data_IF_473058484038
#
_entry.id   IF_473058484038
#
_cell.length_a   1.000
_cell.length_b   1.000
_cell.length_c   1.000
_cell.angle_alpha   90.00
_cell.angle_beta   90.00
_cell.angle_gamma   90.00
#
_symmetry.space_group_name_H-M   'P 1'
#
loop_
_entity.id
_entity.type
_entity.pdbx_description
1 polymer ?
#
# COMPACT_ATOMS: atom_id res chain seq x y z
N UNK A 1 -8.00 -14.52 -9.83
CA UNK A 1 -7.89 -13.78 -8.34
C UNK A 1 -8.78 -12.75 -8.73
N UNK A 2 -10.13 -11.98 -8.54
CA UNK A 2 -10.15 -10.74 -8.75
C UNK A 2 -9.31 -9.96 -7.91
N UNK A 3 -9.09 -8.77 -8.69
CA UNK A 3 -8.92 -7.31 -8.24
C UNK A 3 -8.94 -7.05 -6.66
N UNK A 4 -10.26 -7.21 -6.70
CA UNK A 4 -10.53 -6.73 -5.50
C UNK A 4 -10.16 -7.87 -4.12
N UNK A 5 -10.50 -9.64 -4.60
CA UNK A 5 -9.77 -9.99 -3.72
C UNK A 5 -8.68 -10.07 -3.55
N UNK A 6 -7.27 -9.53 -4.29
CA UNK A 6 -6.13 -9.31 -4.10
C UNK A 6 -6.13 -8.23 -2.95
N UNK A 7 -6.64 -7.35 -3.25
CA UNK A 7 -6.64 -5.95 -2.40
C UNK A 7 -7.49 -6.29 -0.87
N UNK A 8 -8.53 -7.52 -0.81
CA UNK A 8 -8.25 -7.77 0.30
C UNK A 8 -7.63 -8.51 1.25
N UNK A 9 -7.41 -9.31 0.48
CA UNK A 9 -6.05 -10.50 1.01
C UNK A 9 -5.08 -9.64 1.16
N UNK A 10 -4.41 -8.85 0.86
CA UNK A 10 -3.37 -7.73 1.06
C UNK A 10 -3.58 -6.60 2.37
N UNK A 11 -4.86 -6.54 2.19
CA UNK A 11 -5.43 -5.32 3.36
C UNK A 11 -5.48 -6.47 5.01
N UNK A 12 -5.87 -7.53 4.73
CA UNK A 12 -6.10 -8.52 5.61
C UNK A 12 -4.36 -8.73 5.99
N UNK A 13 -3.16 -9.39 5.24
CA UNK A 13 -1.85 -9.04 5.76
C UNK A 13 -1.35 -7.67 6.26
N UNK A 14 -1.63 -6.92 5.94
CA UNK A 14 -1.39 -5.84 6.22
C UNK A 14 -2.36 -5.87 7.65
N UNK A 15 -2.84 -5.88 7.96
CA UNK A 15 -3.23 -5.64 9.47
C UNK A 15 -3.53 -6.49 10.45
N UNK A 16 -2.65 -7.51 10.35
CA UNK A 16 -2.72 -9.00 10.91
C UNK A 16 -0.50 -8.81 11.07
N UNK A 17 -0.08 -8.04 10.09
CA UNK A 17 1.07 -7.61 10.31
C UNK A 17 1.10 -6.33 11.54
N UNK A 18 -0.15 -5.66 10.73
CA UNK A 18 0.09 -3.92 12.28
C UNK A 18 0.15 -4.68 13.60
N UNK A 19 -0.99 -5.93 13.73
CA UNK A 19 -0.82 -6.30 15.41
C UNK A 19 0.39 -6.90 15.59
N UNK A 20 1.40 -7.31 15.15
CA UNK A 20 2.41 -7.66 15.21
C UNK A 20 3.69 -6.43 15.48
N UNK A 21 3.22 -5.70 15.22
CA UNK A 21 4.32 -4.21 14.56
C UNK A 21 4.42 -3.36 16.01
N UNK A 22 3.52 -3.81 17.12
CA UNK A 22 2.85 -3.02 18.69
C UNK A 22 3.59 -1.57 18.41
N UNK A 23 2.35 -0.86 17.40
CA UNK A 23 3.08 0.79 16.92
C UNK A 23 2.18 1.52 18.11
N UNK A 24 2.96 2.38 18.20
CA UNK A 24 2.30 3.29 19.61
C UNK A 24 1.94 4.45 18.90
N UNK A 25 0.95 4.88 18.51
CA UNK A 25 0.07 5.93 17.36
C UNK A 25 0.62 7.39 18.36
N UNK A 26 0.94 7.42 19.73
CA UNK A 26 1.65 7.84 20.54
C UNK A 26 2.53 9.16 20.65
N UNK A 27 3.44 8.24 20.47
CA UNK A 27 4.79 7.87 19.94
C UNK A 27 5.29 8.04 18.22
N UNK A 28 4.03 8.29 17.28
CA UNK A 28 4.42 8.76 16.15
C UNK A 28 4.65 10.07 15.53
N UNK A 29 4.96 11.12 16.27
CA UNK A 29 5.16 12.05 16.45
C UNK A 29 6.09 12.57 17.33
N UNK A 30 6.68 11.98 18.03
CA UNK A 30 7.76 12.22 18.78
C UNK A 30 9.25 12.43 18.32
N UNK A 31 10.06 13.30 17.88
CA UNK A 31 11.11 13.25 17.73
C UNK A 31 12.21 12.10 17.55
N UNK A 32 12.45 10.91 18.10
CA UNK A 32 13.28 9.99 18.48
C UNK A 32 12.45 8.11 17.81
N UNK A 33 11.06 8.76 16.99
CA UNK A 33 10.32 7.16 16.53
C UNK A 33 9.97 7.32 15.24
N UNK A 34 11.99 6.64 15.44
CA UNK A 34 12.44 6.02 13.76
C UNK A 34 11.76 5.11 13.25
N UNK A 35 11.17 4.33 13.92
CA UNK A 35 10.76 2.63 13.77
C UNK A 35 9.35 3.14 13.64
N UNK A 36 8.87 3.31 14.27
CA UNK A 36 7.18 4.26 13.96
C UNK A 36 7.00 4.91 12.32
N UNK A 37 7.70 5.50 12.04
CA UNK A 37 7.96 6.49 10.99
C UNK A 37 8.16 5.60 9.71
N UNK A 38 9.46 4.57 10.12
CA UNK A 38 9.87 3.58 8.95
C UNK A 38 8.45 2.78 8.29
N UNK A 39 7.72 2.35 9.59
CA UNK A 39 6.70 1.72 8.92
C UNK A 39 5.61 2.39 8.57
N UNK A 40 5.46 3.70 8.87
CA UNK A 40 4.43 4.55 7.65
C UNK A 40 4.67 4.53 6.51
N UNK A 41 6.35 5.27 6.32
CA UNK A 41 6.63 5.08 5.14
C UNK A 41 6.61 3.91 4.01
N UNK A 42 7.05 2.60 4.76
CA UNK A 42 6.39 1.69 4.06
C UNK A 42 5.33 1.40 3.12
N UNK A 43 4.02 1.69 4.31
CA UNK A 43 2.87 1.47 4.12
C UNK A 43 2.36 2.88 3.18
N UNK A 44 2.79 3.94 2.95
CA UNK A 44 2.40 5.08 2.22
C UNK A 44 2.87 4.71 0.79
N UNK A 45 4.45 4.16 0.85
CA UNK A 45 5.02 3.71 -0.61
C UNK A 45 4.22 2.31 -1.13
N UNK A 46 3.68 1.43 -0.21
CA UNK A 46 3.46 0.15 -0.50
C UNK A 46 1.89 1.08 -1.53
N UNK A 47 0.72 1.71 -1.09
CA UNK A 47 -0.23 2.33 -1.38
C UNK A 47 -0.04 3.00 -2.72
N UNK A 48 0.94 4.17 -2.84
CA UNK A 48 1.80 4.81 -4.27
C UNK A 48 2.27 3.14 -5.01
N UNK A 49 2.78 2.53 -4.67
CA UNK A 49 2.73 1.43 -5.75
C UNK A 49 2.15 0.39 -6.45
N UNK A 50 0.62 0.90 -5.66
CA UNK A 50 -0.78 0.21 -5.74
C UNK A 50 -0.92 1.24 -6.98
N UNK A 51 -1.21 2.33 -6.36
CA UNK A 51 -2.09 3.25 -7.97
C UNK A 51 -0.55 3.68 -8.73
N UNK A 52 0.14 3.04 -8.68
CA UNK A 52 0.82 3.61 -9.79
C UNK A 52 0.92 2.18 -10.93
N UNK A 53 0.49 1.30 -9.86
CA UNK A 53 1.04 -0.05 -11.06
C UNK A 53 -0.59 0.14 -11.82
N UNK A 54 -1.89 0.28 -10.99
CA UNK A 54 -3.32 0.52 -11.27
C UNK A 54 -3.27 1.53 -13.11
N UNK A 55 -2.78 2.61 -12.54
CA UNK A 55 -2.70 3.49 -13.25
C UNK A 55 -1.82 3.23 -14.84
N UNK A 56 -1.03 2.55 -14.68
CA UNK A 56 0.40 2.16 -15.72
C UNK A 56 -0.74 0.71 -16.65
N UNK A 57 -1.56 -0.01 -16.27
CA UNK A 57 -2.08 -0.92 -16.57
C UNK A 57 -3.57 -0.64 -17.24
N UNK A 58 -3.70 0.66 -17.27
CA UNK A 58 -5.34 1.32 -17.09
C UNK A 58 -4.91 2.32 -18.96
N UNK A 59 -3.28 2.48 -18.41
CA UNK A 59 -3.03 3.59 -19.62
C UNK A 59 -2.24 2.20 -21.02
N UNK A 60 -2.11 1.12 -20.32
CA UNK A 60 -1.39 -0.06 -21.43
C UNK A 60 -3.01 -0.60 -22.24
N UNK A 61 -4.00 -0.95 -20.76
CA UNK A 61 -5.29 -1.23 -21.81
C UNK A 61 -6.12 -0.21 -22.51
N UNK A 62 -6.24 0.79 -21.92
CA UNK A 62 -6.84 2.48 -23.65
C UNK A 62 -5.46 2.19 -24.68
N UNK A 63 -4.42 2.00 -24.42
CA UNK A 63 -3.02 2.22 -25.78
C UNK A 63 -3.74 0.76 -26.87
N UNK A 64 -4.03 -0.28 -26.18
CA UNK A 64 -4.01 -1.17 -26.88
C UNK A 64 -5.63 -1.21 -27.35
N UNK A 65 -6.33 -0.27 -26.51
CA UNK A 65 -7.31 0.01 -28.20
C UNK A 65 -7.73 0.67 -28.73
N UNK A 66 -6.87 2.21 -28.93
CA UNK A 66 -6.26 3.24 -29.79
C UNK A 66 -5.78 2.28 -30.76
N UNK A 67 -5.12 1.48 -30.81
CA UNK A 67 -4.32 0.61 -31.67
C UNK A 67 -5.05 -0.43 -32.43
N UNK A 68 -6.41 -0.30 -31.99
CA UNK A 68 -6.56 -1.61 -32.67
C UNK A 68 -8.11 -0.85 -33.64
#
# INVERSE_FOLDING_TARGET
MSIFKLSVLFFMILLANFSMLRIDFGKFFKKNSTREIKVFVSLVALALGYIAYMTIITIYELSLTIVK
#
